data_IF_450448580457
#
_entry.id   IF_450448580457
#
_cell.length_a   1.000
_cell.length_b   1.000
_cell.length_c   1.000
_cell.angle_alpha   90.00
_cell.angle_beta   90.00
_cell.angle_gamma   90.00
#
_symmetry.space_group_name_H-M   'P 1'
#
loop_
_entity.id
_entity.type
_entity.pdbx_description
1 polymer ?
#
# COMPACT_ATOMS: atom_id res chain seq x y z
N UNK A 1 -8.44 -27.32 -5.83
CA UNK A 1 -6.98 -27.06 -6.09
C UNK A 1 -6.71 -25.78 -7.25
N UNK A 2 -6.80 -24.87 -6.85
CA UNK A 2 -6.87 -23.19 -7.38
C UNK A 2 -5.82 -23.21 -9.24
N UNK A 3 -6.10 -23.77 -9.83
CA UNK A 3 -5.24 -23.59 -11.20
C UNK A 3 -5.25 -21.87 -11.70
N UNK A 4 -4.06 -21.38 -11.11
CA UNK A 4 -3.85 -20.00 -11.58
C UNK A 4 -3.55 -20.22 -13.54
N UNK A 5 -4.16 -19.06 -14.49
CA UNK A 5 -3.59 -19.03 -15.95
C UNK A 5 -2.41 -19.16 -15.97
N UNK A 6 -2.46 -19.95 -17.16
CA UNK A 6 -0.68 -19.32 -18.12
C UNK A 6 -0.15 -18.05 -17.83
N UNK A 7 -0.94 -16.92 -18.06
CA UNK A 7 -0.45 -15.59 -18.35
C UNK A 7 -0.30 -14.94 -16.51
N UNK A 8 -1.16 -15.42 -15.46
CA UNK A 8 -1.15 -15.04 -14.30
C UNK A 8 0.02 -15.48 -13.74
N UNK A 9 0.66 -17.02 -13.97
CA UNK A 9 2.01 -17.59 -13.76
C UNK A 9 3.21 -16.68 -14.37
N UNK A 10 2.89 -16.01 -15.49
CA UNK A 10 4.18 -15.97 -15.75
C UNK A 10 4.22 -14.28 -15.69
N UNK A 11 3.26 -13.72 -15.31
CA UNK A 11 2.93 -12.25 -14.86
C UNK A 11 3.63 -12.39 -13.28
N UNK A 12 2.73 -13.24 -12.71
CA UNK A 12 3.93 -13.49 -10.84
C UNK A 12 5.06 -13.73 -10.71
N UNK A 13 5.66 -14.85 -11.80
CA UNK A 13 7.34 -15.13 -11.60
C UNK A 13 7.83 -13.62 -12.52
N UNK A 14 7.59 -12.95 -13.53
CA UNK A 14 8.32 -11.65 -13.94
C UNK A 14 7.84 -10.88 -12.62
N UNK A 15 6.99 -10.78 -11.70
CA UNK A 15 7.05 -9.34 -11.01
C UNK A 15 7.93 -9.69 -9.30
N UNK A 16 8.27 -11.54 -9.33
CA UNK A 16 9.23 -11.56 -8.17
C UNK A 16 10.68 -11.66 -8.96
N UNK A 17 10.84 -11.74 -9.75
CA UNK A 17 12.16 -11.69 -11.05
C UNK A 17 12.65 -10.20 -10.88
N UNK A 18 11.96 -9.17 -10.62
CA UNK A 18 12.01 -8.01 -11.15
C UNK A 18 12.33 -7.74 -9.68
N UNK A 19 11.36 -7.81 -8.34
CA UNK A 19 11.98 -7.91 -7.08
C UNK A 19 13.35 -8.07 -6.71
N UNK A 20 13.79 -9.22 -7.05
CA UNK A 20 14.95 -9.82 -6.69
C UNK A 20 15.74 -8.86 -7.18
N UNK A 21 15.60 -9.02 -8.32
CA UNK A 21 16.72 -8.33 -9.01
C UNK A 21 17.36 -6.79 -8.40
N UNK A 22 15.65 -6.09 -8.41
CA UNK A 22 16.14 -4.99 -8.13
C UNK A 22 16.55 -4.40 -6.07
N UNK A 23 16.39 -5.49 -5.64
CA UNK A 23 16.99 -5.52 -3.79
C UNK A 23 17.90 -5.76 -4.33
N UNK A 24 18.99 -6.60 -5.00
CA UNK A 24 20.10 -6.98 -5.40
C UNK A 24 21.16 -5.36 -5.72
N UNK A 25 20.19 -5.08 -6.48
CA UNK A 25 20.97 -3.80 -7.22
C UNK A 25 20.86 -3.06 -5.68
N UNK A 26 19.88 -2.52 -5.01
CA UNK A 26 19.67 -1.35 -4.02
C UNK A 26 20.63 -2.05 -2.78
N UNK A 27 21.36 -3.58 -2.44
CA UNK A 27 21.57 -3.82 -1.61
C UNK A 27 22.96 -3.58 -2.22
N UNK A 28 23.34 -3.49 -3.26
CA UNK A 28 24.99 -2.63 -3.99
C UNK A 28 25.06 -1.49 -3.55
N UNK A 29 24.15 -0.72 -3.94
CA UNK A 29 23.95 0.68 -3.82
C UNK A 29 24.20 1.08 -2.23
N UNK A 30 23.67 0.13 -1.52
CA UNK A 30 23.52 0.44 0.49
C UNK A 30 25.19 0.57 0.96
N UNK A 31 25.58 -0.83 -0.04
CA UNK A 31 27.32 -1.37 0.49
C UNK A 31 28.10 -0.36 0.12
N UNK A 32 28.09 0.25 -1.23
CA UNK A 32 28.80 1.55 -1.30
C UNK A 32 28.25 3.29 -0.32
N UNK A 33 27.20 3.18 -0.46
CA UNK A 33 26.67 3.72 0.89
C UNK A 33 27.62 3.97 1.79
N UNK A 34 27.55 2.91 2.67
CA UNK A 34 28.12 2.59 3.65
C UNK A 34 29.68 2.86 3.57
N UNK A 35 30.31 2.27 2.60
CA UNK A 35 31.53 2.49 2.19
C UNK A 35 32.13 3.89 2.33
N UNK A 36 31.29 4.73 1.73
CA UNK A 36 31.48 5.88 1.10
C UNK A 36 31.76 7.01 2.58
N UNK A 37 30.60 6.66 3.15
CA UNK A 37 30.10 7.01 4.55
C UNK A 37 31.22 6.96 5.71
N UNK A 38 32.01 5.98 5.84
CA UNK A 38 32.99 5.25 6.21
C UNK A 38 34.01 5.94 6.17
N UNK A 39 33.98 7.12 5.37
CA UNK A 39 35.87 7.35 5.15
C UNK A 39 34.98 8.93 5.62
N UNK A 40 34.64 9.30 6.05
CA UNK A 40 34.10 10.58 7.01
C UNK A 40 33.64 10.29 8.42
N UNK A 41 33.75 11.07 9.33
CA UNK A 41 33.55 11.44 10.50
C UNK A 41 32.34 12.27 10.68
N UNK A 42 31.21 11.91 10.47
CA UNK A 42 30.09 13.12 9.76
C UNK A 42 29.49 13.64 11.29
N UNK A 43 28.94 14.95 10.76
CA UNK A 43 28.61 15.78 11.83
C UNK A 43 27.14 15.07 12.37
N UNK A 44 26.43 15.44 13.34
CA UNK A 44 25.40 15.14 14.31
C UNK A 44 24.32 14.96 13.00
N UNK A 45 24.11 16.39 11.86
CA UNK A 45 23.44 16.27 11.06
C UNK A 45 23.61 15.21 9.38
N UNK A 46 24.60 15.49 9.54
CA UNK A 46 25.01 14.53 8.42
C UNK A 46 25.00 12.90 8.54
N UNK A 47 25.10 12.17 9.83
CA UNK A 47 24.24 11.65 10.44
C UNK A 47 23.00 11.05 10.30
N UNK A 48 22.21 12.40 10.36
CA UNK A 48 20.32 12.05 10.06
C UNK A 48 20.35 11.87 8.47
N UNK A 49 21.41 12.19 7.68
CA UNK A 49 21.39 12.63 6.19
C UNK A 49 21.24 11.17 5.60
N UNK A 50 22.49 10.30 6.12
CA UNK A 50 22.66 9.32 5.87
C UNK A 50 21.81 7.84 6.48
N UNK A 51 21.48 8.41 7.40
CA UNK A 51 20.40 7.37 8.11
C UNK A 51 19.21 8.14 7.65
N UNK A 52 18.57 8.82 6.87
CA UNK A 52 17.59 8.85 6.26
C UNK A 52 17.37 8.65 4.84
N UNK A 53 18.79 8.56 4.30
CA UNK A 53 19.04 7.82 2.16
C UNK A 53 18.76 5.86 3.11
N UNK A 54 19.50 5.83 3.49
CA UNK A 54 19.80 4.03 3.89
C UNK A 54 18.03 3.86 4.45
N UNK A 55 17.03 4.40 5.45
CA UNK A 55 15.61 4.21 5.43
C UNK A 55 14.88 4.07 4.39
N UNK A 56 15.37 5.33 3.43
CA UNK A 56 14.57 5.28 1.62
C UNK A 56 15.19 4.39 1.41
N UNK A 57 15.76 3.64 1.26
CA UNK A 57 16.18 1.85 0.42
C UNK A 57 15.31 0.96 0.86
N UNK A 58 15.38 0.94 2.35
CA UNK A 58 14.70 0.30 2.88
C UNK A 58 13.19 0.12 2.52
N UNK A 59 12.63 1.56 2.14
CA UNK A 59 11.28 1.61 2.08
C UNK A 59 11.19 0.93 0.78
N UNK A 60 11.99 1.09 -0.20
CA UNK A 60 11.74 0.71 -1.54
C UNK A 60 12.09 -0.70 -1.55
N UNK A 61 12.87 -1.40 -0.73
CA UNK A 61 13.23 -2.85 -1.04
C UNK A 61 11.95 -3.35 -0.43
N UNK A 62 10.81 -2.60 0.37
CA UNK A 62 9.39 -3.14 1.09
C UNK A 62 8.67 -2.81 0.56
N UNK A 63 8.70 -2.25 -0.68
CA UNK A 63 7.57 -1.62 -1.63
C UNK A 63 7.61 -2.92 -2.66
N UNK A 64 9.37 -3.23 -2.90
CA UNK A 64 9.16 -4.25 -3.57
C UNK A 64 8.30 -5.80 -3.40
N UNK A 65 8.79 -5.90 -2.34
CA UNK A 65 7.79 -7.12 -1.38
C UNK A 65 6.29 -7.03 -1.28
N UNK A 66 6.25 -5.62 -0.77
CA UNK A 66 4.49 -5.23 -0.75
C UNK A 66 3.84 -5.45 -2.57
N UNK A 67 4.80 -4.96 -3.56
CA UNK A 67 4.46 -5.56 -4.70
C UNK A 67 3.78 -6.93 -4.87
N UNK A 68 5.16 -7.64 -4.50
CA UNK A 68 4.40 -8.98 -4.75
C UNK A 68 3.39 -9.63 -4.23
N UNK A 69 3.27 -9.07 -2.71
CA UNK A 69 2.18 -9.73 -1.55
C UNK A 69 0.94 -9.29 -2.60
N UNK A 70 0.97 -7.79 -3.25
CA UNK A 70 -0.28 -7.54 -3.81
C UNK A 70 -0.59 -8.16 -5.08
N UNK A 71 0.04 -8.72 -5.57
CA UNK A 71 0.37 -9.47 -6.79
C UNK A 71 -0.31 -10.84 -6.39
N UNK A 72 0.44 -11.35 -5.55
CA UNK A 72 -0.37 -12.53 -5.09
C UNK A 72 -1.92 -12.46 -4.76
N UNK A 73 -2.33 -11.42 -4.11
CA UNK A 73 -3.77 -11.88 -3.19
C UNK A 73 -4.58 -11.05 -4.63
N UNK A 74 -4.19 -10.00 -5.26
CA UNK A 74 -4.81 -9.94 -6.89
C UNK A 74 -5.11 -11.25 -7.48
N UNK A 75 -4.18 -12.12 -7.50
CA UNK A 75 -4.04 -13.48 -8.91
C UNK A 75 -4.63 -14.82 -8.06
N UNK A 76 -4.89 -14.41 -6.82
CA UNK A 76 -5.39 -15.67 -5.79
C UNK A 76 -7.37 -15.33 -5.63
N UNK A 77 -7.49 -14.16 -5.63
CA UNK A 77 -8.85 -13.50 -5.65
C UNK A 77 -9.23 -13.33 -7.17
N UNK A 78 -8.80 -13.42 -8.40
CA UNK A 78 -8.73 -12.82 -9.45
C UNK A 78 -9.49 -11.08 -9.78
N UNK A 79 -8.53 -10.53 -9.02
CA UNK A 79 -9.22 -9.18 -8.60
C UNK A 79 -8.47 -7.98 -9.97
N UNK A 80 -9.40 -7.85 -10.67
CA UNK A 80 -8.80 -6.72 -11.54
C UNK A 80 -8.35 -5.46 -11.58
N UNK A 81 -9.20 -5.09 -10.11
CA UNK A 81 -8.79 -3.78 -9.72
C UNK A 81 -7.38 -3.40 -8.94
N UNK A 82 -7.22 -4.29 -7.92
CA UNK A 82 -5.81 -4.84 -7.24
C UNK A 82 -5.01 -5.08 -8.47
N UNK A 83 -4.76 -5.65 -9.48
CA UNK A 83 -4.22 -5.42 -10.57
C UNK A 83 -3.97 -3.89 -11.14
N UNK A 84 -5.02 -2.97 -11.72
CA UNK A 84 -4.71 -2.01 -11.88
C UNK A 84 -3.91 -1.15 -10.31
N UNK A 85 -4.21 -1.54 -9.61
CA UNK A 85 -3.42 -0.43 -8.16
C UNK A 85 -2.31 -0.70 -8.44
N UNK A 86 -1.71 -2.43 -8.74
CA UNK A 86 -0.44 -2.88 -8.75
C UNK A 86 0.49 -1.61 -9.93
N UNK A 87 0.10 -1.89 -10.90
CA UNK A 87 0.59 -0.81 -12.24
C UNK A 87 0.43 0.21 -11.84
N UNK A 88 -0.01 1.01 -11.29
CA UNK A 88 -0.25 2.30 -10.39
C UNK A 88 1.09 2.54 -9.30
N UNK A 89 1.05 1.46 -8.06
CA UNK A 89 2.09 1.50 -7.46
C UNK A 89 3.46 1.27 -8.16
N UNK A 90 3.40 0.33 -9.17
CA UNK A 90 4.91 0.42 -9.82
C UNK A 90 5.66 2.12 -10.73
N UNK A 91 4.58 2.44 -10.79
CA UNK A 91 4.74 4.22 -11.52
C UNK A 91 4.91 4.84 -10.42
N UNK A 92 4.25 5.12 -9.45
CA UNK A 92 4.70 5.59 -7.84
C UNK A 92 5.92 5.16 -7.67
N UNK A 93 6.87 3.61 -7.94
CA UNK A 93 8.41 3.47 -7.17
C UNK A 93 8.71 3.83 -8.45
N UNK A 94 8.48 4.41 -9.60
CA UNK A 94 9.80 4.66 -10.84
C UNK A 94 9.57 6.16 -10.16
N UNK A 95 8.55 6.93 -9.90
CA UNK A 95 8.83 8.24 -9.20
C UNK A 95 9.89 7.82 -8.13
N UNK A 96 9.33 7.59 -7.09
CA UNK A 96 10.75 7.16 -5.79
C UNK A 96 12.03 6.90 -6.64
N UNK A 97 12.04 6.09 -7.68
CA UNK A 97 13.62 5.88 -8.19
C UNK A 97 14.45 7.13 -8.32
N UNK A 98 13.54 7.81 -8.82
CA UNK A 98 13.68 9.46 -9.53
C UNK A 98 14.06 10.33 -8.11
N UNK A 99 13.58 10.07 -7.33
CA UNK A 99 13.69 11.10 -6.22
C UNK A 99 14.80 10.16 -5.19
N UNK A 100 15.32 9.33 -5.42
CA UNK A 100 16.40 8.42 -4.27
C UNK A 100 17.78 8.86 -5.03
N UNK A 101 17.10 9.03 -6.26
CA UNK A 101 19.07 9.58 -7.09
C UNK A 101 19.29 10.84 -6.76
N UNK A 102 18.16 11.89 -6.23
CA UNK A 102 18.53 13.23 -6.08
C UNK A 102 18.95 13.46 -4.16
N UNK A 103 18.64 12.02 -3.70
CA UNK A 103 18.62 12.02 -2.47
C UNK A 103 20.23 11.94 -2.06
N UNK A 104 20.84 10.59 -2.46
CA UNK A 104 22.27 10.61 -2.80
C UNK A 104 23.13 11.67 -3.08
N UNK A 105 22.43 12.22 -4.06
CA UNK A 105 23.39 14.10 -4.19
C UNK A 105 23.26 14.72 -3.08
N UNK A 106 22.25 14.84 -2.04
CA UNK A 106 22.31 15.53 -0.96
C UNK A 106 23.36 14.59 0.18
N UNK A 107 23.46 13.87 -0.06
CA UNK A 107 24.47 13.00 1.15
C UNK A 107 25.50 13.14 0.50
N UNK A 108 26.31 12.91 -0.75
CA UNK A 108 27.34 13.26 -1.37
C UNK A 108 27.52 15.02 -1.16
N UNK A 109 26.85 15.55 -1.29
CA UNK A 109 27.17 17.65 -1.42
C UNK A 109 26.95 17.78 -0.05
N UNK A 110 25.86 17.71 0.52
CA UNK A 110 25.50 18.39 2.39
C UNK A 110 25.89 17.37 3.05
N UNK A 111 25.69 15.64 3.16
CA UNK A 111 26.30 15.03 4.03
C UNK A 111 27.89 14.86 4.51
N UNK A 112 28.52 15.09 3.86
CA UNK A 112 29.87 15.02 3.86
C UNK A 112 30.28 16.76 4.08
N UNK A 113 29.70 17.77 4.03
CA UNK A 113 30.50 19.19 4.48
C UNK A 113 31.16 19.39 5.52
N UNK A 114 30.50 19.38 6.24
CA UNK A 114 30.97 19.32 7.73
C UNK A 114 31.59 18.32 8.50
N UNK A 115 31.89 17.15 7.94
CA UNK A 115 32.28 16.34 8.41
C UNK A 115 34.24 16.22 7.99
N UNK A 116 34.77 15.41 9.23
CA UNK A 116 36.12 15.28 9.16
C UNK A 116 36.71 13.82 8.07
N UNK A 117 37.77 14.60 7.17
CA UNK A 117 38.20 13.23 6.22
C UNK A 117 39.17 12.54 7.39
N UNK A 118 38.63 11.07 7.33
CA UNK A 118 39.64 10.09 7.59
C UNK A 118 39.56 8.69 7.21
N UNK A 119 40.25 8.78 6.31
CA UNK A 119 40.33 7.40 5.15
C UNK A 119 40.68 6.40 6.01
N UNK A 120 39.59 5.26 6.15
CA UNK A 120 39.58 4.19 6.23
C UNK A 120 40.50 3.04 5.37
N UNK A 121 41.01 3.18 4.42
CA UNK A 121 41.97 2.45 3.74
C UNK A 121 42.83 3.18 3.05
N UNK A 122 44.08 2.60 2.61
CA UNK A 122 45.16 3.21 1.75
C UNK A 122 44.67 3.25 0.71
N UNK A 123 43.62 3.06 -0.10
CA UNK A 123 43.12 3.45 -1.38
C UNK A 123 43.36 4.79 -1.63
N UNK A 124 42.42 5.38 -0.42
CA UNK A 124 42.28 7.02 -0.57
C UNK A 124 43.23 7.26 -0.08
N UNK A 125 43.94 8.82 -0.68
CA UNK A 125 45.35 9.67 -0.31
C UNK A 125 44.60 10.38 0.56
N UNK A 126 45.26 10.46 2.00
CA UNK A 126 45.18 11.61 2.72
C UNK A 126 44.52 12.77 2.74
N UNK A 127 45.74 13.85 1.55
CA UNK A 127 45.72 14.93 1.51
C UNK A 127 43.99 15.51 -0.10
N UNK A 128 43.64 14.23 -0.50
CA UNK A 128 42.37 14.27 -1.19
C UNK A 128 41.30 14.20 -0.70
N UNK A 129 40.95 14.71 0.03
CA UNK A 129 39.51 14.73 0.26
C UNK A 129 38.12 14.48 -0.51
N UNK A 130 38.06 14.68 -1.76
CA UNK A 130 37.05 14.59 -2.66
C UNK A 130 37.54 12.96 -3.50
N UNK A 131 38.41 12.30 -3.11
CA UNK A 131 39.29 11.29 -3.70
C UNK A 131 37.74 9.83 -3.54
N UNK A 132 37.33 9.87 -2.25
CA UNK A 132 36.26 8.40 -2.06
C UNK A 132 35.10 9.14 -2.72
N UNK A 133 34.67 10.20 -2.72
CA UNK A 133 33.27 10.82 -3.45
C UNK A 133 33.13 10.27 -5.01
N UNK A 134 34.48 11.00 -5.52
CA UNK A 134 34.60 10.53 -7.07
C UNK A 134 34.57 8.94 -7.36
N UNK A 135 35.11 8.17 -6.45
CA UNK A 135 35.18 7.10 -6.82
C UNK A 135 33.65 6.32 -6.54
N UNK A 136 33.45 6.18 -5.48
CA UNK A 136 31.68 6.06 -5.30
C UNK A 136 30.59 6.06 -6.09
N UNK A 137 30.37 7.64 -6.32
CA UNK A 137 29.85 7.97 -7.38
C UNK A 137 30.07 7.48 -8.90
N UNK A 138 31.00 7.44 -9.42
CA UNK A 138 30.90 6.58 -10.85
C UNK A 138 30.51 5.33 -10.08
N UNK A 139 30.73 4.52 -9.49
CA UNK A 139 29.81 3.20 -9.23
C UNK A 139 28.05 2.85 -8.60
N UNK A 140 27.91 4.28 -7.77
CA UNK A 140 26.62 4.52 -7.28
C UNK A 140 25.62 4.65 -8.94
N UNK A 141 25.88 5.43 -9.15
CA UNK A 141 25.20 6.38 -10.51
C UNK A 141 24.76 5.68 -11.62
N UNK A 142 25.54 4.39 -12.14
CA UNK A 142 25.00 3.75 -13.09
C UNK A 142 24.46 2.22 -12.71
N UNK A 143 24.59 2.10 -11.23
CA UNK A 143 23.05 1.10 -10.84
C UNK A 143 22.00 1.88 -10.96
N UNK A 144 21.66 2.84 -10.24
CA UNK A 144 21.18 3.83 -10.09
C UNK A 144 20.14 4.01 -11.02
N UNK A 145 20.49 4.10 -12.34
CA UNK A 145 20.38 4.55 -13.91
C UNK A 145 19.64 3.39 -14.55
N UNK A 146 20.58 2.07 -13.72
CA UNK A 146 19.87 0.66 -14.25
C UNK A 146 18.64 0.53 -13.55
N UNK A 147 18.64 0.61 -11.89
CA UNK A 147 17.11 0.64 -11.68
C UNK A 147 16.11 1.36 -12.16
N UNK A 148 16.24 2.95 -12.06
CA UNK A 148 14.87 3.65 -13.13
C UNK A 148 14.52 3.07 -13.95
N UNK A 149 16.09 2.58 -15.22
CA UNK A 149 15.09 1.94 -16.41
C UNK A 149 14.78 0.68 -16.72
N UNK A 150 15.38 -0.28 -15.79
CA UNK A 150 14.76 -1.43 -15.53
C UNK A 150 13.23 -1.32 -14.82
N UNK A 151 13.16 -0.58 -14.06
CA UNK A 151 11.41 -0.38 -13.45
C UNK A 151 10.52 0.45 -14.33
N UNK A 152 11.15 1.49 -15.46
CA UNK A 152 10.74 1.58 -16.59
C UNK A 152 9.84 0.74 -17.62
N UNK A 153 10.85 0.12 -17.88
CA UNK A 153 10.62 -1.13 -19.12
C UNK A 153 9.86 -2.18 -18.28
N UNK A 154 9.73 -2.35 -17.29
CA UNK A 154 8.82 -3.08 -16.17
C UNK A 154 7.85 -2.48 -16.10
N UNK A 155 7.50 -1.54 -15.95
CA UNK A 155 6.03 -0.76 -15.45
C UNK A 155 5.02 -0.44 -16.98
N UNK A 156 5.76 -0.43 -17.69
CA UNK A 156 5.39 -0.75 -19.78
C UNK A 156 4.94 -2.23 -19.88
N UNK A 157 5.59 -3.23 -19.18
CA UNK A 157 5.49 -4.72 -19.49
C UNK A 157 4.08 -5.08 -18.60
N UNK A 158 4.19 -4.42 -17.32
CA UNK A 158 3.47 -4.72 -16.42
C UNK A 158 1.96 -4.09 -16.43
N UNK A 159 1.60 -3.06 -16.99
CA UNK A 159 0.95 -2.22 -17.71
C UNK A 159 0.01 -3.58 -18.65
N UNK A 160 0.67 -4.12 -19.66
CA UNK A 160 0.05 -4.57 -20.72
C UNK A 160 -0.15 -5.91 -20.26
N UNK A 161 0.59 -6.68 -19.46
CA UNK A 161 -0.05 -7.74 -18.91
C UNK A 161 -1.16 -7.50 -17.89
N UNK A 162 -1.19 -6.94 -16.57
CA UNK A 162 -2.47 -6.51 -16.28
C UNK A 162 -3.81 -6.22 -16.58
N UNK A 163 -3.17 -5.68 -18.17
CA UNK A 163 -4.70 -5.27 -19.01
C UNK A 163 -4.95 -6.41 -19.72
N UNK A 164 -4.35 -7.54 -19.71
CA UNK A 164 -4.79 -8.76 -20.61
C UNK A 164 -5.20 -9.65 -19.09
N UNK A 165 -4.58 -9.71 -18.21
CA UNK A 165 -5.09 -10.28 -16.96
C UNK A 165 -6.71 -9.96 -16.42
N UNK A 166 -6.96 -8.23 -16.38
CA UNK A 166 -7.93 -7.84 -15.83
C UNK A 166 -8.81 -8.13 -16.85
N UNK A 167 -9.23 -8.22 -18.29
CA UNK A 167 -9.83 -8.79 -19.22
C UNK A 167 -10.00 -10.26 -18.88
N UNK A 168 -8.82 -11.24 -18.76
CA UNK A 168 -9.49 -12.86 -18.36
C UNK A 168 -10.27 -12.49 -16.49
N UNK A 169 -10.28 -12.13 -15.96
CA UNK A 169 -10.91 -11.73 -14.72
C UNK A 169 -12.34 -11.08 -14.85
N UNK A 170 -12.44 -10.50 -15.55
CA UNK A 170 -13.71 -9.56 -15.80
C UNK A 170 -14.24 -10.57 -16.46
N UNK A 171 -14.01 -11.72 -17.08
CA UNK A 171 -14.90 -12.58 -18.33
C UNK A 171 -15.30 -13.68 -17.29
N UNK A 172 -14.24 -14.35 -16.49
CA UNK A 172 -14.81 -15.07 -15.23
C UNK A 172 -15.38 -14.63 -14.02
N UNK A 173 -15.39 -13.18 -13.51
CA UNK A 173 -16.40 -12.62 -12.68
C UNK A 173 -18.16 -12.49 -13.11
N UNK A 174 -17.54 -12.11 -14.71
CA UNK A 174 -19.14 -11.83 -15.32
C UNK A 174 -19.87 -13.12 -15.55
N UNK A 175 -19.10 -14.66 -15.57
CA UNK A 175 -19.84 -16.21 -15.68
C UNK A 175 -20.38 -16.32 -13.88
N UNK A 176 -19.90 -15.28 -12.97
CA UNK A 176 -20.38 -16.03 -11.49
C UNK A 176 -20.99 -15.53 -11.51
N UNK A 177 -21.42 -13.88 -10.82
CA UNK A 177 -22.25 -12.85 -10.92
C UNK A 177 -22.88 -12.37 -11.85
N UNK A 178 -23.22 -12.96 -13.02
CA UNK A 178 -23.92 -12.70 -14.18
C UNK A 178 -25.57 -12.33 -13.88
N UNK A 179 -26.21 -12.48 -12.87
CA UNK A 179 -27.84 -12.21 -12.73
C UNK A 179 -27.96 -10.52 -12.17
N UNK A 180 -26.98 -10.22 -11.31
CA UNK A 180 -27.37 -8.53 -10.66
C UNK A 180 -26.50 -7.62 -11.08
N UNK A 181 -26.71 -7.09 -11.82
CA UNK A 181 -26.09 -5.70 -11.66
C UNK A 181 -25.43 -4.95 -10.26
N UNK A 182 -27.02 -4.37 -9.30
CA UNK A 182 -26.43 -4.14 -8.26
C UNK A 182 -25.77 -4.70 -7.38
N UNK A 183 -25.64 -6.56 -7.66
CA UNK A 183 -24.87 -6.57 -6.85
C UNK A 183 -23.41 -6.75 -7.28
N UNK A 184 -22.92 -6.63 -8.27
CA UNK A 184 -21.76 -6.61 -9.34
C UNK A 184 -21.20 -4.85 -9.14
N UNK A 185 -22.04 -4.36 -9.41
CA UNK A 185 -21.17 -2.73 -8.66
C UNK A 185 -20.57 -2.42 -7.63
N UNK A 186 -21.58 -3.15 -6.43
CA UNK A 186 -21.38 -3.30 -4.55
C UNK A 186 -20.41 -3.87 -4.63
N UNK A 187 -19.89 -5.12 -5.45
CA UNK A 187 -18.97 -6.02 -5.19
C UNK A 187 -17.77 -4.96 -5.64
N UNK A 188 -17.67 -4.02 -6.64
CA UNK A 188 -16.40 -3.49 -7.53
C UNK A 188 -16.13 -2.27 -6.17
N UNK A 189 -17.13 -1.57 -5.98
CA UNK A 189 -16.89 -0.49 -4.63
C UNK A 189 -16.36 -1.34 -3.57
N UNK A 190 -16.80 -2.05 -2.88
CA UNK A 190 -16.27 -3.49 -1.90
C UNK A 190 -14.65 -2.93 -2.33
N UNK A 191 -14.08 -4.05 -3.08
CA UNK A 191 -13.08 -4.23 -3.91
C UNK A 191 -12.08 -3.30 -3.98
N UNK A 192 -12.71 -1.76 -4.27
CA UNK A 192 -11.90 -0.88 -4.66
C UNK A 192 -11.86 -0.30 -3.27
N UNK A 193 -12.25 -0.79 -2.35
CA UNK A 193 -11.72 0.40 -0.73
C UNK A 193 -11.15 -0.69 -0.03
N UNK A 194 -11.40 -1.95 -0.20
CA UNK A 194 -10.44 -3.26 0.39
C UNK A 194 -8.73 -2.92 -0.20
N UNK A 195 -8.65 -2.47 -1.61
CA UNK A 195 -7.44 -2.26 -1.96
C UNK A 195 -6.82 -0.93 -1.49
N UNK A 196 -7.86 0.25 -1.77
CA UNK A 196 -7.07 1.51 -1.18
C UNK A 196 -6.27 1.35 0.53
N UNK A 197 -7.35 0.51 0.94
CA UNK A 197 -6.98 0.40 2.51
C UNK A 197 -5.60 -0.40 2.44
N UNK A 198 -4.96 -1.64 1.79
CA UNK A 198 -4.07 -2.03 1.50
C UNK A 198 -2.91 -1.17 1.44
N UNK A 199 -3.01 -0.14 0.34
CA UNK A 199 -2.06 0.93 0.00
C UNK A 199 -1.89 1.73 0.89
N UNK A 200 -3.04 2.46 2.15
CA UNK A 200 -3.43 2.89 3.05
C UNK A 200 -1.72 2.69 3.81
N UNK A 201 -2.50 1.21 4.27
CA UNK A 201 -0.90 0.18 5.31
C UNK A 201 0.56 0.87 5.11
N UNK A 202 0.37 0.56 3.50
CA UNK A 202 2.18 0.95 3.01
C UNK A 202 2.71 2.10 3.25
N UNK A 203 1.97 3.10 2.65
CA UNK A 203 2.32 5.06 2.85
C UNK A 203 2.29 5.13 4.23
N UNK A 204 1.23 5.27 4.75
CA UNK A 204 1.23 5.67 6.09
C UNK A 204 2.12 5.06 7.11
N UNK A 205 2.70 3.64 6.68
CA UNK A 205 3.75 3.24 7.54
C UNK A 205 5.10 3.58 6.83
N UNK A 206 4.92 3.86 6.05
CA UNK A 206 6.61 4.21 4.99
C UNK A 206 6.72 5.67 5.67
N UNK A 207 5.37 6.50 6.09
CA UNK A 207 5.75 8.28 6.12
C UNK A 207 6.18 8.41 7.39
N UNK A 208 5.41 7.31 8.43
CA UNK A 208 6.49 6.57 9.96
C UNK A 208 7.47 6.58 10.23
N UNK A 209 8.22 5.56 8.96
CA UNK A 209 9.53 4.81 8.72
C UNK A 209 10.41 6.51 8.31
N UNK A 210 9.70 7.27 7.72
CA UNK A 210 10.81 8.56 7.53
C UNK A 210 10.65 9.54 8.53
N UNK A 211 10.06 9.47 9.76
CA UNK A 211 10.15 10.18 10.51
C UNK A 211 11.43 9.88 11.10
N UNK A 212 11.96 8.77 11.48
CA UNK A 212 12.97 8.28 12.36
C UNK A 212 14.01 8.90 12.58
N UNK A 213 15.05 9.46 11.37
CA UNK A 213 15.95 10.10 11.00
C UNK A 213 15.86 11.46 11.29
N UNK A 214 15.12 12.18 11.24
CA UNK A 214 14.59 13.43 11.26
C UNK A 214 14.82 13.91 12.58
N UNK A 215 14.93 13.20 13.36
CA UNK A 215 15.12 13.77 15.15
C UNK A 215 17.00 14.93 14.76
N UNK A 216 17.17 13.70 14.00
CA UNK A 216 19.22 13.85 13.88
C UNK A 216 19.11 15.20 13.03
N UNK A 217 18.13 15.37 12.02
CA UNK A 217 18.02 16.75 11.17
C UNK A 217 17.79 17.55 11.80
N UNK A 218 17.47 17.97 13.11
CA UNK A 218 16.34 19.01 14.03
C UNK A 218 15.05 18.85 13.85
N UNK A 219 14.30 17.89 13.87
CA UNK A 219 12.84 17.82 13.86
C UNK A 219 12.64 17.14 15.13
N UNK A 220 12.55 18.34 16.03
CA UNK A 220 12.46 17.63 17.39
C UNK A 220 11.27 17.29 18.01
N UNK A 221 9.65 17.24 16.99
CA UNK A 221 8.68 17.17 17.25
C UNK A 221 8.60 15.42 16.77
N UNK A 222 9.63 14.84 15.65
CA UNK A 222 9.57 13.36 15.41
C UNK A 222 8.64 12.50 16.05
N UNK A 223 9.83 12.37 17.50
CA UNK A 223 9.65 11.32 18.14
C UNK A 223 7.53 10.85 18.37
N UNK A 224 7.37 12.44 19.24
CA UNK A 224 5.59 12.18 19.30
C UNK A 224 5.21 12.72 17.99
N UNK A 225 5.52 12.83 16.63
CA UNK A 225 4.55 12.55 15.62
C UNK A 225 4.95 11.04 15.13
N UNK A 226 5.95 10.22 15.22
CA UNK A 226 5.82 8.85 14.96
C UNK A 226 5.12 8.18 15.92
N UNK A 227 4.80 8.02 16.96
CA UNK A 227 4.18 7.47 17.66
C UNK A 227 2.39 7.52 17.94
N UNK A 228 2.60 8.54 17.92
CA UNK A 228 0.89 9.06 17.05
C UNK A 228 0.45 8.51 16.00
N UNK A 229 1.33 8.76 14.51
CA UNK A 229 0.72 8.14 13.23
C UNK A 229 1.12 6.25 13.27
N UNK A 230 2.11 6.13 14.36
CA UNK A 230 1.94 4.74 13.95
C UNK A 230 0.64 3.87 15.20
N UNK A 231 0.42 4.56 16.31
CA UNK A 231 -0.47 3.84 17.16
C UNK A 231 -1.74 4.32 16.55
N UNK A 232 -2.46 5.54 16.35
CA UNK A 232 -3.32 5.78 15.70
C UNK A 232 -3.53 5.37 14.26
N UNK A 233 -2.44 5.60 13.41
CA UNK A 233 -2.57 4.97 11.97
C UNK A 233 -2.73 3.72 11.82
N UNK A 234 -2.29 3.02 13.03
CA UNK A 234 -2.71 1.62 12.66
C UNK A 234 -3.76 0.96 13.45
N UNK A 235 -4.33 1.47 14.36
CA UNK A 235 -5.24 1.40 15.20
C UNK A 235 -6.75 1.34 13.96
N UNK A 236 -6.31 2.76 13.33
CA UNK A 236 -7.80 3.26 12.47
C UNK A 236 -7.73 2.49 11.14
N UNK A 237 -6.63 2.11 10.65
CA UNK A 237 -6.46 1.14 9.67
C UNK A 237 -7.15 0.00 10.32
N UNK A 238 -6.75 -1.19 10.94
CA UNK A 238 -6.86 -1.60 11.55
C UNK A 238 -8.89 -2.12 11.83
N UNK A 239 -9.55 -0.97 12.07
CA UNK A 239 -10.94 -0.83 12.56
C UNK A 239 -11.40 -0.80 10.88
N UNK A 240 -10.82 0.09 9.91
CA UNK A 240 -11.00 0.30 8.45
C UNK A 240 -11.49 -1.45 7.86
N UNK A 241 -9.82 -2.17 8.14
CA UNK A 241 -10.25 -3.21 7.11
C UNK A 241 -11.23 -4.38 8.17
N UNK A 242 -11.56 -4.04 9.35
CA UNK A 242 -12.65 -5.53 9.88
C UNK A 242 -13.89 -4.98 9.45
N UNK A 243 -14.34 -3.23 9.19
CA UNK A 243 -15.24 -2.62 8.76
C UNK A 243 -15.56 -3.06 7.44
N UNK A 244 -15.06 -3.02 6.65
CA UNK A 244 -15.32 -3.52 5.53
C UNK A 244 -15.38 -5.18 5.08
N UNK A 245 -14.90 -6.14 5.53
CA UNK A 245 -14.75 -7.50 5.72
C UNK A 245 -15.43 -7.85 6.74
N UNK A 246 -15.92 -7.44 7.31
CA UNK A 246 -17.36 -7.48 7.80
C UNK A 246 -18.80 -7.23 7.92
N UNK A 247 -18.34 -6.18 6.61
CA UNK A 247 -19.64 -5.54 6.23
C UNK A 247 -20.28 -4.52 7.31
N UNK A 248 -19.59 -4.34 8.49
CA UNK A 248 -20.64 -3.48 9.55
C UNK A 248 -20.40 -1.77 9.10
N UNK A 249 -21.40 -1.52 8.59
CA UNK A 249 -22.03 -0.39 8.50
C UNK A 249 -21.69 0.94 10.04
N UNK A 250 -21.93 0.40 10.83
CA UNK A 250 -21.30 1.56 11.62
C UNK A 250 -20.17 1.56 12.11
N UNK A 251 -19.10 0.51 12.41
CA UNK A 251 -18.23 0.79 12.49
C UNK A 251 -17.49 1.22 11.36
N UNK A 252 -17.96 1.22 9.48
CA UNK A 252 -17.95 2.17 8.91
C UNK A 252 -17.88 3.14 8.92
N UNK A 253 -19.25 4.16 9.37
CA UNK A 253 -19.29 5.25 9.61
C UNK A 253 -18.50 5.70 11.08
N UNK A 254 -18.10 5.29 11.94
CA UNK A 254 -17.05 6.23 12.63
C UNK A 254 -16.03 5.94 11.90
N UNK A 255 -14.70 5.11 11.07
CA UNK A 255 -14.18 5.26 10.09
C UNK A 255 -14.22 6.07 9.51
N UNK A 256 -15.45 6.14 8.43
CA UNK A 256 -15.59 7.68 7.97
C UNK A 256 -15.43 9.42 8.30
N UNK A 257 -15.61 8.94 9.50
CA UNK A 257 -15.41 10.05 10.70
C UNK A 257 -14.61 10.41 10.54
N UNK A 258 -13.61 9.60 11.22
CA UNK A 258 -12.26 9.67 11.85
C UNK A 258 -11.06 9.81 10.30
N UNK A 259 -11.47 9.37 9.17
CA UNK A 259 -10.65 9.45 7.47
C UNK A 259 -10.68 10.83 7.48
N UNK A 260 -12.05 11.23 7.35
CA UNK A 260 -12.39 12.46 7.21
C UNK A 260 -11.98 13.41 8.12
N UNK A 261 -11.56 13.52 9.31
CA UNK A 261 -10.62 14.15 10.20
C UNK A 261 -9.33 14.35 10.22
N UNK A 262 -8.72 12.96 9.86
CA UNK A 262 -7.35 12.56 9.60
C UNK A 262 -7.12 13.63 7.98
N UNK A 263 -7.54 13.45 7.32
CA UNK A 263 -7.57 14.73 5.83
C UNK A 263 -7.06 15.78 5.92
N UNK A 264 -7.62 16.65 7.82
CA UNK A 264 -6.61 17.91 7.64
C UNK A 264 -5.34 17.78 8.59
N UNK A 265 -5.00 16.82 9.30
CA UNK A 265 -3.74 16.52 9.75
C UNK A 265 -3.03 16.22 8.17
N UNK A 266 -3.14 15.52 7.20
CA UNK A 266 -2.41 15.44 6.31
C UNK A 266 -2.20 16.73 5.39
N UNK A 267 -3.04 17.64 5.09
CA UNK A 267 -2.89 18.88 4.77
C UNK A 267 -1.91 19.25 5.08
N UNK A 268 -2.32 19.51 6.50
CA UNK A 268 -1.46 20.49 7.10
C UNK A 268 -0.13 20.31 7.28
N UNK A 269 0.29 18.90 7.39
CA UNK A 269 1.95 18.23 7.27
C UNK A 269 1.98 18.39 5.30
N UNK A 270 1.32 18.39 4.77
CA UNK A 270 1.56 18.66 3.48
C UNK A 270 2.25 20.22 3.28
N UNK A 271 1.47 21.11 3.76
CA UNK A 271 1.61 22.45 3.86
C UNK A 271 2.86 22.77 4.46
N UNK A 272 3.12 22.42 6.13
CA UNK A 272 3.94 22.40 6.85
C UNK A 272 5.70 22.03 6.26
N UNK A 273 5.40 20.99 5.50
CA UNK A 273 6.71 20.63 4.85
C UNK A 273 7.55 21.60 3.86
N UNK A 274 6.29 21.65 2.93
CA UNK A 274 6.63 22.88 1.57
C UNK A 274 6.82 23.93 1.85
N UNK A 275 5.91 24.79 3.10
CA UNK A 275 6.36 26.10 2.94
C UNK A 275 7.59 25.97 4.23
N UNK A 276 8.66 26.92 3.22
CA UNK A 276 10.15 27.13 4.10
C UNK A 276 9.53 27.86 6.11
N UNK A 277 9.78 27.10 6.20
CA UNK A 277 10.01 27.63 7.85
C UNK A 277 11.33 27.64 8.57
N UNK A 278 11.85 28.80 8.71
CA UNK A 278 13.19 28.68 9.09
C UNK A 278 12.51 28.99 10.99
N UNK A 279 12.79 27.84 11.29
CA UNK A 279 12.74 27.61 13.09
C UNK A 279 13.84 28.34 13.64
N UNK A 280 14.72 29.14 13.64
CA UNK A 280 16.02 29.18 14.54
C UNK A 280 17.48 29.31 12.97
N UNK A 281 16.62 30.12 12.12
CA UNK A 281 17.23 30.04 10.94
C UNK A 281 18.11 28.89 10.20
N UNK A 282 16.99 27.90 10.79
CA UNK A 282 17.73 26.42 10.10
C UNK A 282 16.20 25.64 9.65
N UNK A 283 16.14 25.10 8.35
CA UNK A 283 14.87 24.10 7.95
C UNK A 283 15.15 22.88 7.78
N UNK A 284 14.45 22.35 8.90
CA UNK A 284 14.47 21.04 9.65
C UNK A 284 14.12 20.05 8.02
N UNK A 285 13.12 20.64 7.07
CA UNK A 285 13.14 19.50 6.32
C UNK A 285 13.91 19.77 4.47
N UNK A 286 14.87 20.66 4.89
CA UNK A 286 15.80 20.50 3.49
C UNK A 286 16.43 19.40 2.86
N UNK A 287 16.67 18.55 3.34
CA UNK A 287 17.67 17.29 2.93
C UNK A 287 16.32 16.05 2.38
N UNK A 288 15.25 16.12 3.37
CA UNK A 288 14.01 15.18 3.48
C UNK A 288 12.71 15.40 2.74
N UNK A 289 12.53 17.04 1.86
CA UNK A 289 11.31 17.67 1.62
C UNK A 289 11.05 17.15 0.47
N UNK A 290 11.72 16.56 -0.19
CA UNK A 290 11.21 15.67 -1.76
C UNK A 290 10.57 14.02 -1.33
N UNK A 291 11.18 13.56 -0.61
CA UNK A 291 10.83 12.04 -0.07
C UNK A 291 9.58 12.46 1.01
N UNK A 292 9.33 13.72 1.82
CA UNK A 292 8.29 13.57 2.59
C UNK A 292 7.17 14.10 1.93
N UNK A 293 7.48 14.81 0.79
CA UNK A 293 6.31 15.67 0.20
C UNK A 293 5.54 14.72 -0.77
N UNK A 294 6.46 13.89 -1.01
CA UNK A 294 5.63 12.47 -2.45
C UNK A 294 5.14 11.24 -1.48
N UNK A 295 5.36 11.35 0.13
CA UNK A 295 4.58 10.70 0.34
C UNK A 295 3.18 11.25 0.89
N UNK A 296 3.43 12.39 1.61
CA UNK A 296 2.32 12.79 2.09
C UNK A 296 1.63 13.38 1.18
N UNK A 297 1.60 13.75 -0.43
CA UNK A 297 0.52 14.17 -1.46
C UNK A 297 0.20 12.74 -1.91
N UNK A 298 0.99 11.84 -1.89
CA UNK A 298 0.46 10.28 -2.57
C UNK A 298 -0.60 9.77 -1.15
N UNK A 299 -0.24 10.28 0.17
CA UNK A 299 -0.71 9.62 1.13
C UNK A 299 -2.25 10.79 1.53
N UNK A 300 -2.22 12.10 1.23
CA UNK A 300 -3.68 12.53 1.25
C UNK A 300 -4.72 12.09 0.21
N UNK A 301 -3.75 12.09 -1.18
CA UNK A 301 -4.93 11.82 -2.01
C UNK A 301 -5.26 10.18 -2.06
N UNK A 302 -5.07 9.30 -1.45
CA UNK A 302 -5.37 8.04 -1.19
C UNK A 302 -5.96 8.15 -0.25
N UNK A 303 -5.91 8.70 1.23
CA UNK A 303 -6.83 8.90 2.00
C UNK A 303 -8.66 9.78 1.65
N UNK A 304 -8.01 10.29 0.89
CA UNK A 304 -9.16 11.19 -0.15
C UNK A 304 -9.92 10.22 -0.53
N UNK A 305 -9.89 9.48 -1.33
CA UNK A 305 -10.26 8.57 -2.20
C UNK A 305 -10.82 7.58 -1.37
N UNK A 306 -10.15 6.79 -0.18
CA UNK A 306 -10.65 5.88 0.74
C UNK A 306 -11.95 6.64 1.15
N UNK A 307 -11.78 7.61 1.46
CA UNK A 307 -13.25 8.00 2.00
C UNK A 307 -13.93 8.01 1.40
N UNK A 308 -13.71 8.75 0.31
CA UNK A 308 -14.97 8.73 -1.25
C UNK A 308 -15.97 7.22 -1.22
N UNK A 309 -14.87 6.77 -1.36
CA UNK A 309 -15.59 5.48 -1.96
C UNK A 309 -16.04 4.28 -0.88
N UNK A 310 -15.15 4.75 0.70
CA UNK A 310 -16.42 4.55 2.36
C UNK A 310 -17.73 4.87 1.76
N UNK A 311 -17.57 6.07 2.02
CA UNK A 311 -19.22 6.59 1.82
C UNK A 311 -20.12 6.22 0.54
N UNK A 312 -19.79 5.63 -0.63
CA UNK A 312 -20.42 4.76 -1.55
C UNK A 312 -20.38 3.40 -0.57
N UNK A 313 -19.81 2.82 -0.35
CA UNK A 313 -19.87 1.35 0.62
C UNK A 313 -21.00 2.07 1.37
N UNK A 314 -20.68 2.78 2.08
CA UNK A 314 -21.65 2.92 3.40
C UNK A 314 -23.24 2.91 2.79
N UNK A 315 -23.57 3.87 1.76
CA UNK A 315 -24.69 4.07 1.11
C UNK A 315 -24.74 2.98 0.52
N UNK A 316 -24.77 2.03 0.01
CA UNK A 316 -24.90 0.75 -0.28
C UNK A 316 -25.05 -0.10 0.76
N UNK A 317 -24.66 -0.49 1.94
CA UNK A 317 -25.14 -0.87 2.89
C UNK A 317 -25.84 -0.88 3.67
N UNK A 318 -26.49 0.55 3.54
CA UNK A 318 -27.73 1.30 4.10
C UNK A 318 -28.89 0.74 3.15
N UNK A 319 -28.54 0.72 2.40
CA UNK A 319 -29.70 0.00 1.15
C UNK A 319 -29.57 -1.33 1.81
N UNK A 320 -28.93 -1.74 2.23
CA UNK A 320 -29.52 -3.20 2.44
C UNK A 320 -28.49 -4.53 1.56
N UNK A 321 -27.53 -3.61 0.77
CA UNK A 321 -26.78 -4.92 -0.34
C UNK A 321 -25.34 -4.85 0.31
N UNK A 322 -25.55 -6.31 0.40
CA UNK A 322 -24.66 -6.98 1.61
C UNK A 322 -23.97 -7.70 0.29
N UNK A 323 -22.59 -8.05 0.07
CA UNK A 323 -22.02 -9.07 -0.80
C UNK A 323 -21.25 -10.19 -0.06
N UNK A 324 -19.92 -9.71 0.56
CA UNK A 324 -19.51 -10.59 1.36
C UNK A 324 -20.37 -11.38 2.76
N UNK A 325 -21.56 -10.80 3.44
CA UNK A 325 -21.93 -11.97 4.03
C UNK A 325 -22.97 -12.30 4.02
N UNK A 326 -23.21 -12.18 2.17
CA UNK A 326 -24.36 -13.22 1.73
C UNK A 326 -23.29 -14.05 0.54
N UNK A 327 -22.38 -14.37 -0.34
CA UNK A 327 -21.81 -14.54 -1.28
C UNK A 327 -20.51 -14.83 -0.76
N UNK A 328 -19.63 -14.79 0.31
CA UNK A 328 -18.45 -14.88 1.14
C UNK A 328 -18.38 -16.18 1.99
N UNK A 329 -19.49 -16.54 2.48
CA UNK A 329 -19.64 -18.39 2.86
C UNK A 329 -19.18 -19.61 1.80
N UNK A 330 -18.53 -20.55 2.47
CA UNK A 330 -17.91 -21.66 1.64
C UNK A 330 -19.84 -22.27 1.84
N UNK A 331 -19.87 -23.02 1.11
CA UNK A 331 -21.09 -23.92 1.21
C UNK A 331 -21.23 -24.78 2.65
N UNK A 332 -19.86 -25.05 2.63
CA UNK A 332 -20.07 -25.91 3.87
C UNK A 332 -20.61 -24.91 4.97
N UNK A 333 -20.29 -24.26 5.09
CA UNK A 333 -20.70 -23.54 6.72
C UNK A 333 -22.51 -22.89 6.29
N UNK A 334 -22.48 -22.92 5.14
CA UNK A 334 -24.14 -22.61 4.83
C UNK A 334 -25.33 -23.68 5.46
N UNK A 335 -24.42 -25.26 5.42
CA UNK A 335 -24.82 -25.68 6.13
C UNK A 335 -24.83 -26.41 7.50
N UNK A 336 -23.82 -25.94 8.03
CA UNK A 336 -23.41 -26.47 9.88
C UNK A 336 -24.36 -25.45 10.71
N UNK A 337 -24.98 -24.51 10.03
CA UNK A 337 -25.74 -23.40 11.27
C UNK A 337 -24.82 -23.26 12.25
N UNK A 338 -23.66 -22.99 12.11
CA UNK A 338 -22.74 -22.89 13.85
C UNK A 338 -22.28 -21.52 13.07
N UNK A 339 -22.66 -20.12 14.11
CA UNK A 339 -22.50 -19.07 14.15
C UNK A 339 -22.90 -18.63 15.61
N UNK A 340 -22.19 -17.64 16.62
CA UNK A 340 -22.43 -17.47 17.82
C UNK A 340 -23.17 -16.20 18.12
N UNK A 341 -24.56 -16.82 19.07
CA UNK A 341 -25.61 -16.00 19.79
C UNK A 341 -26.02 -14.40 19.12
N UNK A 342 -27.02 -14.81 18.25
CA UNK A 342 -28.29 -14.19 18.55
C UNK A 342 -29.24 -15.30 19.03
N UNK A 343 -29.93 -15.41 20.04
CA UNK A 343 -31.15 -16.52 20.36
C UNK A 343 -32.10 -16.49 19.45
N UNK A 344 -32.23 -17.96 18.94
CA UNK A 344 -33.36 -18.79 17.73
C UNK A 344 -33.74 -19.12 19.17
N UNK A 345 -34.78 -18.89 20.00
CA UNK A 345 -35.50 -19.54 21.12
C UNK A 345 -37.08 -18.54 20.85
N UNK A 346 -38.12 -19.47 20.36
CA UNK A 346 -39.28 -18.84 20.34
C UNK A 346 -39.09 -18.15 18.37
N UNK A 347 -39.94 -18.97 17.62
CA UNK A 347 -40.76 -19.33 16.32
C UNK A 347 -41.73 -20.55 16.20
N UNK A 348 -42.54 -20.20 16.99
CA UNK A 348 -44.11 -20.85 17.02
C UNK A 348 -44.41 -20.24 15.33
N UNK A 349 -45.00 -20.94 14.74
CA UNK A 349 -45.52 -20.50 13.40
C UNK A 349 -46.21 -19.47 13.11
N UNK A 350 -45.57 -18.16 13.31
CA UNK A 350 -46.96 -17.16 12.70
C UNK A 350 -46.59 -16.99 11.80
N UNK A 351 -48.35 -16.81 10.94
CA UNK A 351 -48.47 -16.30 9.88
C UNK A 351 -48.10 -15.25 8.79
N UNK A 352 -48.34 -16.16 7.51
CA UNK A 352 -47.72 -15.48 6.10
C UNK A 352 -47.82 -14.11 5.68
N UNK A 353 -47.52 -13.47 6.50
CA UNK A 353 -47.74 -12.03 6.00
C UNK A 353 -46.34 -10.97 6.67
N UNK A 354 -44.91 -11.35 5.96
CA UNK A 354 -44.07 -10.41 6.41
C UNK A 354 -42.51 -11.02 6.27
N UNK A 355 -42.37 -11.70 5.08
CA UNK A 355 -41.06 -12.20 5.39
C UNK A 355 -39.94 -11.10 4.88
N UNK A 356 -38.84 -10.73 5.43
CA UNK A 356 -37.65 -9.77 5.05
C UNK A 356 -37.24 -10.75 3.82
N UNK A 357 -36.81 -9.44 3.35
CA UNK A 357 -36.32 -9.69 1.66
C UNK A 357 -35.21 -10.51 1.75
N UNK A 358 -34.24 -11.07 2.91
CA UNK A 358 -33.45 -12.15 3.46
C UNK A 358 -34.28 -13.24 3.68
N UNK A 359 -34.96 -13.21 3.92
CA UNK A 359 -35.85 -14.39 4.13
C UNK A 359 -36.62 -14.35 2.51
N UNK A 360 -36.60 -13.85 2.13
CA UNK A 360 -37.62 -14.31 0.79
C UNK A 360 -36.20 -15.01 -0.29
N UNK A 361 -35.13 -14.24 -0.12
CA UNK A 361 -34.04 -15.43 -1.00
C UNK A 361 -33.42 -16.66 -0.27
N UNK A 362 -33.16 -16.39 0.48
CA UNK A 362 -33.11 -17.82 0.95
C UNK A 362 -34.42 -18.47 0.71
N UNK A 363 -35.51 -18.22 1.10
CA UNK A 363 -36.59 -19.26 0.04
C UNK A 363 -36.21 -19.48 -0.82
N UNK A 364 -36.20 -18.29 -1.88
CA UNK A 364 -36.07 -18.85 -3.27
C UNK A 364 -35.03 -19.87 -3.94
N UNK A 365 -33.86 -19.36 -2.89
CA UNK A 365 -32.90 -20.40 -3.02
C UNK A 365 -32.95 -21.61 -2.70
N UNK A 366 -33.95 -22.08 -1.68
CA UNK A 366 -34.60 -23.13 -1.19
C UNK A 366 -35.26 -24.04 -2.84
N UNK A 367 -36.66 -23.26 -2.97
CA UNK A 367 -37.20 -23.39 -3.94
C UNK A 367 -36.46 -24.06 -5.42
N UNK A 368 -35.28 -23.55 -5.58
CA UNK A 368 -34.45 -23.65 -6.95
C UNK A 368 -33.67 -25.01 -6.67
N UNK A 369 -32.96 -25.04 -5.19
CA UNK A 369 -32.15 -26.59 -4.99
C UNK A 369 -32.90 -27.55 -5.01
N UNK A 370 -34.39 -27.51 -4.47
CA UNK A 370 -35.38 -28.48 -4.94
C UNK A 370 -36.19 -28.33 -5.77
N UNK A 371 -35.07 -29.04 -7.16
CA UNK A 371 -35.48 -29.56 -8.91
C UNK A 371 -36.90 -29.98 -8.76
N UNK A 372 -37.41 -29.92 -9.88
CA UNK A 372 -38.77 -30.33 -10.07
C UNK A 372 -38.75 -32.33 -9.63
N UNK A 373 -39.64 -32.08 -8.67
CA UNK A 373 -39.83 -33.92 -8.43
C UNK A 373 -40.55 -34.97 -9.33
N UNK A 374 -40.23 -35.17 -10.53
CA UNK A 374 -40.32 -36.02 -11.53
C UNK A 374 -41.13 -37.38 -10.77
N UNK A 375 -42.90 -37.36 -10.25
CA UNK A 375 -43.37 -38.23 -9.73
C UNK A 375 -43.51 -39.63 -10.79
N UNK A 376 -42.75 -40.23 -10.77
CA UNK A 376 -43.41 -41.69 -11.29
C UNK A 376 -44.46 -42.58 -10.72
N UNK A 377 -45.30 -42.40 -12.07
CA UNK A 377 -46.14 -42.93 -11.92
C UNK A 377 -45.69 -44.80 -12.23
#
# INVERSE_FOLDING_TARGET
MFKLSFLGKFTFISIILQAIIITVLESFVIYFHVNFVKQYQLSRQGDGISEADLIYHAIFILSLFFQVLLAADALFHRNAVQLISLVLFNFLSLIYAGIQLYQHQILEDEGTKNATYVPDTSLFPIDDRDAPKRYYEARMRPIEHTIIGLISGFSVYLAFMSYKLSKEFGWENYKTYSADIKLRSTYLHLTILQTLIKLDVFFIGSYALQLIPSQKIGYSLSIIELGLIFFFGTLMLLLAWISVSMEMKYLLLSVINIYSLSLIYWAYRLVTVNVITSIDGTDPYEFTRRFLSFFLATTFGLVAITVFYSVICFRNMMRGSYVLTVYGRSENEIEEGLGPYFGVDNLEPHSPKTMSKRQSAIHQQRLLAQGPKVVLD
#
